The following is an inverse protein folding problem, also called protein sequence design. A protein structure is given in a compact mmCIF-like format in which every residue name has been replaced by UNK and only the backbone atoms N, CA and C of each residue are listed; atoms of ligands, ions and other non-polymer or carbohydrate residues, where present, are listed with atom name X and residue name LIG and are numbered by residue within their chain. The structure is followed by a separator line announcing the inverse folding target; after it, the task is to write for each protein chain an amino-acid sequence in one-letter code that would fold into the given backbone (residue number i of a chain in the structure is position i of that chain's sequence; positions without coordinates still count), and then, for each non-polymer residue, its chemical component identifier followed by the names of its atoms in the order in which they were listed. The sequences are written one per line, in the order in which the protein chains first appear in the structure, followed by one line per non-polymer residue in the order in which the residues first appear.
data_IF_281449077080
#
_entry.id   IF_281449077080
#
_cell.length_a   1.000
_cell.length_b   1.000
_cell.length_c   1.000
_cell.angle_alpha   90.00
_cell.angle_beta   90.00
_cell.angle_gamma   90.00
#
_symmetry.space_group_name_H-M   'P 1'
#
loop_
_entity.id
_entity.type
_entity.pdbx_description
1 polymer ?
#
# COMPACT_ATOMS: atom_id res chain seq x y z
N UNK A 1 37.10 -25.06 -15.57
CA UNK A 1 35.91 -24.57 -15.76
C UNK A 1 34.89 -24.74 -15.00
N UNK A 2 34.75 -26.12 -13.93
CA UNK A 2 33.64 -26.23 -12.87
C UNK A 2 34.15 -25.35 -12.07
N UNK A 3 34.62 -24.98 -11.68
CA UNK A 3 34.80 -23.38 -10.68
C UNK A 3 33.72 -22.13 -10.99
N UNK A 4 33.74 -21.79 -12.41
CA UNK A 4 33.17 -20.11 -12.94
C UNK A 4 31.91 -20.51 -12.90
N UNK A 5 31.04 -22.34 -13.11
CA UNK A 5 29.93 -22.51 -13.27
C UNK A 5 29.31 -22.20 -11.92
N UNK A 6 29.87 -22.81 -10.97
CA UNK A 6 28.78 -22.61 -9.38
C UNK A 6 28.78 -20.65 -8.89
N UNK A 7 29.82 -20.27 -9.70
CA UNK A 7 29.73 -18.44 -9.04
C UNK A 7 29.01 -17.58 -9.55
N UNK A 8 28.75 -18.10 -10.91
CA UNK A 8 27.50 -17.76 -11.57
C UNK A 8 26.22 -18.10 -11.04
N UNK A 9 26.36 -19.19 -11.15
CA UNK A 9 24.96 -20.13 -10.27
C UNK A 9 24.49 -19.53 -9.07
N UNK A 10 25.26 -19.19 -8.55
CA UNK A 10 25.02 -18.37 -6.97
C UNK A 10 24.97 -16.80 -6.84
N UNK A 11 25.75 -16.12 -8.20
CA UNK A 11 25.44 -14.97 -8.53
C UNK A 11 24.03 -14.45 -8.35
N UNK A 12 23.20 -15.76 -9.54
CA UNK A 12 22.09 -15.70 -10.09
C UNK A 12 20.89 -15.68 -9.20
N UNK A 13 21.30 -16.81 -8.18
CA UNK A 13 20.32 -16.96 -6.73
C UNK A 13 20.38 -15.38 -6.16
N UNK A 14 21.41 -14.81 -5.65
CA UNK A 14 21.15 -13.90 -5.10
C UNK A 14 20.79 -12.70 -5.82
N UNK A 15 20.27 -12.65 -6.95
CA UNK A 15 19.85 -11.74 -7.49
C UNK A 15 18.51 -11.64 -7.69
N UNK A 16 17.49 -12.78 -7.54
CA UNK A 16 16.26 -12.93 -7.56
C UNK A 16 15.69 -12.75 -5.73
N UNK A 17 16.54 -12.49 -5.05
CA UNK A 17 15.95 -12.10 -3.44
C UNK A 17 15.36 -10.80 -3.51
N UNK A 18 15.12 -10.01 -4.39
CA UNK A 18 14.49 -9.43 -4.48
C UNK A 18 13.62 -9.27 -3.71
N UNK A 19 12.87 -9.35 -2.41
CA UNK A 19 11.43 -9.38 -1.59
C UNK A 19 10.95 -8.45 -2.48
N UNK A 20 9.55 -8.29 -3.34
CA UNK A 20 8.43 -7.93 -4.01
C UNK A 20 8.12 -7.56 -2.69
N UNK A 21 7.42 -6.42 -2.25
CA UNK A 21 6.44 -6.52 -1.04
C UNK A 21 5.51 -5.20 -1.45
N UNK A 22 4.28 -5.57 -1.16
CA UNK A 22 3.28 -4.52 -1.07
C UNK A 22 3.20 -3.64 -2.90
N UNK A 23 2.99 -4.50 -3.69
CA UNK A 23 3.43 -3.87 -5.08
C UNK A 23 1.90 -3.99 -6.10
N UNK A 24 0.99 -3.14 -6.63
CA UNK A 24 0.17 -3.26 -7.57
C UNK A 24 0.10 -4.14 -8.45
N UNK A 25 1.13 -5.47 -8.87
CA UNK A 25 1.47 -5.90 -9.54
C UNK A 25 1.33 -7.22 -9.12
N UNK A 26 1.61 -7.39 -7.50
CA UNK A 26 1.33 -9.06 -6.38
C UNK A 26 -0.10 -9.32 -7.08
N UNK A 27 0.13 -10.74 -7.13
CA UNK A 27 -1.18 -11.29 -7.71
C UNK A 27 -1.62 -11.67 -5.86
N UNK A 28 -3.26 -12.43 -5.91
CA UNK A 28 -4.06 -13.06 -4.47
C UNK A 28 -3.21 -14.44 -4.49
N UNK A 29 -2.16 -14.67 -5.10
CA UNK A 29 -1.58 -16.01 -4.95
C UNK A 29 -0.34 -15.31 -4.26
N UNK A 30 0.67 -14.47 -4.67
CA UNK A 30 2.14 -13.61 -4.20
C UNK A 30 1.43 -12.98 -2.64
N UNK A 31 0.27 -12.44 -2.20
CA UNK A 31 -0.01 -11.64 -1.18
C UNK A 31 -0.45 -13.36 -0.16
N UNK A 32 -1.11 -14.04 -0.42
CA UNK A 32 -1.30 -15.36 0.72
C UNK A 32 0.27 -15.74 0.74
N UNK A 33 0.81 -16.30 0.30
CA UNK A 33 2.15 -16.43 0.34
C UNK A 33 3.10 -15.48 1.60
N UNK A 34 2.89 -14.11 1.32
CA UNK A 34 3.78 -13.37 2.03
C UNK A 34 3.19 -13.02 3.09
N UNK A 35 2.07 -12.91 3.09
CA UNK A 35 1.49 -11.81 4.42
C UNK A 35 0.30 -13.18 4.92
N UNK A 36 0.68 -14.34 4.69
CA UNK A 36 -0.51 -15.73 4.98
C UNK A 36 -1.80 -15.04 4.70
N UNK A 37 -2.53 -16.83 4.38
CA UNK A 37 -3.51 -17.03 4.00
C UNK A 37 -4.42 -15.51 4.95
N UNK A 38 -5.71 -15.05 3.98
CA UNK A 38 -6.56 -14.36 4.50
C UNK A 38 -7.19 -14.67 5.77
N UNK A 39 -8.04 -14.09 6.89
CA UNK A 39 -8.51 -14.35 7.99
C UNK A 39 -10.20 -13.90 7.46
N UNK A 40 -10.34 -12.96 6.84
CA UNK A 40 -11.38 -12.43 6.79
C UNK A 40 -12.20 -11.71 5.12
N UNK A 41 -13.01 -12.20 4.81
CA UNK A 41 -13.96 -11.22 3.24
C UNK A 41 -14.62 -10.49 4.01
N UNK A 42 -14.12 -9.58 3.16
CA UNK A 42 -15.37 -8.15 3.49
C UNK A 42 -15.97 -8.47 1.76
N UNK A 43 -17.46 -8.46 1.82
CA UNK A 43 -18.25 -8.53 0.27
C UNK A 43 -19.25 -7.31 0.38
N UNK A 44 -19.79 -7.67 -1.07
CA UNK A 44 -19.95 -5.97 -1.62
C UNK A 44 -20.43 -5.25 -1.18
N UNK A 45 -21.61 -5.65 0.30
CA UNK A 45 -22.51 -5.25 0.87
C UNK A 45 -21.71 -4.76 2.51
N UNK A 46 -20.79 -4.83 2.71
CA UNK A 46 -20.04 -4.77 3.94
C UNK A 46 -20.06 -5.62 4.85
N UNK A 47 -20.48 -6.81 4.56
CA UNK A 47 -20.73 -8.37 5.73
C UNK A 47 -19.38 -8.50 5.58
N UNK A 48 -19.17 -8.85 6.80
CA UNK A 48 -17.68 -9.67 7.46
C UNK A 48 -17.84 -11.17 7.59
N UNK A 49 -17.02 -12.01 6.83
CA UNK A 49 -17.20 -13.34 6.78
C UNK A 49 -15.57 -13.91 6.97
N UNK A 50 -15.83 -14.82 7.89
CA UNK A 50 -14.46 -15.49 8.28
C UNK A 50 -14.07 -16.72 7.00
N UNK A 51 -13.18 -17.26 6.71
CA UNK A 51 -12.18 -17.53 5.79
C UNK A 51 -13.04 -18.66 6.06
N UNK A 52 -13.42 -19.58 6.77
CA UNK A 52 -14.34 -20.86 7.01
C UNK A 52 -15.64 -20.66 6.26
N UNK A 53 -16.41 -19.53 6.97
CA UNK A 53 -17.62 -19.39 6.23
C UNK A 53 -17.65 -18.99 4.92
N UNK A 54 -16.58 -17.73 4.47
CA UNK A 54 -16.65 -17.73 2.94
C UNK A 54 -16.37 -19.30 2.35
N UNK A 55 -15.51 -19.86 2.44
CA UNK A 55 -15.22 -21.06 1.67
C UNK A 55 -16.24 -22.22 1.96
N UNK A 56 -16.89 -22.31 2.84
CA UNK A 56 -18.13 -23.34 3.15
C UNK A 56 -19.30 -22.81 2.05
N UNK A 57 -19.68 -21.62 2.17
CA UNK A 57 -21.23 -20.93 1.56
C UNK A 57 -21.00 -19.22 1.46
N UNK A 58 -19.97 -18.58 1.76
CA UNK A 58 -20.54 -17.29 1.58
C UNK A 58 -19.91 -16.98 -0.19
N UNK A 59 -19.14 -17.66 -0.41
CA UNK A 59 -19.05 -17.19 -1.86
C UNK A 59 -19.91 -17.53 -3.39
N UNK A 60 -21.06 -18.33 -2.52
CA UNK A 60 -22.06 -18.80 -3.53
C UNK A 60 -23.15 -17.67 -3.19
N UNK A 61 -23.17 -17.14 -2.12
CA UNK A 61 -24.32 -15.78 -1.70
C UNK A 61 -23.74 -14.95 -1.98
N UNK A 62 -22.66 -14.21 -1.95
CA UNK A 62 -21.83 -12.85 -1.95
C UNK A 62 -20.69 -12.55 -2.89
N UNK A 63 -20.29 -11.44 -3.32
CA UNK A 63 -19.05 -11.30 -3.88
C UNK A 63 -18.34 -10.70 -3.04
N UNK A 64 -16.97 -11.00 -3.03
CA UNK A 64 -16.10 -10.31 -2.03
C UNK A 64 -15.45 -8.98 -2.74
N UNK A 65 -15.26 -7.92 -1.87
CA UNK A 65 -15.22 -6.71 -2.37
C UNK A 65 -13.43 -6.62 -1.60
N UNK A 66 -13.34 -7.32 -0.77
CA UNK A 66 -11.68 -7.14 -0.15
C UNK A 66 -11.33 -8.45 0.87
N UNK A 67 -9.86 -8.57 1.16
CA UNK A 67 -9.55 -9.88 2.09
C UNK A 67 -8.72 -9.24 3.15
N UNK A 68 -8.77 -9.50 4.57
CA UNK A 68 -8.10 -8.73 5.56
C UNK A 68 -7.37 -9.93 5.63
N UNK A 69 -5.77 -9.83 5.39
CA UNK A 69 -4.96 -10.29 6.38
C UNK A 69 -4.14 -9.81 7.96
N UNK A 70 -3.57 -10.16 8.48
CA UNK A 70 -2.73 -10.14 9.78
C UNK A 70 -1.62 -10.55 9.77
N UNK A 71 -0.45 -9.60 10.27
CA UNK A 71 0.95 -9.89 10.46
C UNK A 71 1.27 -9.35 11.17
N UNK A 72 2.65 -9.83 11.90
CA UNK A 72 3.68 -8.48 12.36
C UNK A 72 5.04 -8.32 11.82
N UNK A 73 5.08 -6.87 11.88
CA UNK A 73 6.64 -6.74 11.86
C UNK A 73 7.16 -5.78 12.67
N UNK A 74 8.44 -6.50 13.40
CA UNK A 74 9.06 -5.62 14.29
C UNK A 74 8.40 -5.20 15.61
N UNK A 75 7.73 -6.28 16.03
CA UNK A 75 6.47 -5.82 17.22
C UNK A 75 5.21 -4.88 16.98
N UNK A 76 5.30 -4.50 15.37
CA UNK A 76 4.17 -3.94 15.11
C UNK A 76 2.98 -4.58 14.58
N UNK A 77 1.63 -4.87 14.93
CA UNK A 77 0.36 -5.61 14.85
C UNK A 77 0.18 -4.97 13.46
N UNK A 78 0.35 -5.71 12.48
CA UNK A 78 -0.37 -5.17 10.97
C UNK A 78 -1.37 -5.65 10.54
N UNK A 79 -2.58 -5.07 10.67
CA UNK A 79 -4.29 -5.28 9.52
C UNK A 79 -3.39 -5.10 8.12
N UNK A 80 -3.92 -5.76 7.16
CA UNK A 80 -3.73 -5.36 5.82
C UNK A 80 -4.93 -5.70 4.75
N UNK A 81 -5.85 -4.79 4.17
CA UNK A 81 -7.16 -5.00 3.84
C UNK A 81 -6.40 -5.20 2.10
N UNK A 82 -7.18 -5.99 1.36
CA UNK A 82 -6.27 -6.21 -0.13
C UNK A 82 -7.52 -6.27 -0.88
N UNK A 83 -7.57 -5.49 -2.11
CA UNK A 83 -8.66 -5.61 -2.90
C UNK A 83 -7.68 -5.43 -4.12
N UNK A 84 -8.64 -6.77 -4.83
CA UNK A 84 -7.76 -7.63 -6.36
C UNK A 84 -9.06 -7.24 -7.64
N UNK A 85 -8.54 -6.98 -8.57
CA UNK A 85 -9.23 -7.27 -9.63
C UNK A 85 -10.49 -7.97 -10.34
N UNK A 86 -9.99 -8.92 -9.78
CA UNK A 86 -11.42 -10.27 -9.69
C UNK A 86 -10.86 -11.39 -8.80
N UNK A 87 -11.54 -12.58 -8.23
CA UNK A 87 -11.02 -13.37 -7.26
C UNK A 87 -10.22 -14.62 -7.92
N UNK A 88 -9.59 -14.79 -8.82
CA UNK A 88 -8.44 -15.43 -9.56
C UNK A 88 -7.20 -15.68 -8.73
N UNK A 89 -6.74 -16.63 -8.60
CA UNK A 89 -4.78 -16.77 -7.59
C UNK A 89 -4.51 -15.20 -8.73
N UNK A 90 -4.28 -15.30 -10.05
CA UNK A 90 -3.57 -14.62 -10.40
C UNK A 90 -4.07 -13.11 -10.89
N UNK A 91 -5.08 -12.83 -10.24
CA UNK A 91 -6.02 -11.65 -9.93
C UNK A 91 -4.53 -10.34 -9.50
N UNK A 92 -4.64 -9.33 -10.07
CA UNK A 92 -3.53 -8.43 -9.58
C UNK A 92 -4.26 -7.66 -8.46
N UNK A 93 -3.45 -7.08 -7.45
CA UNK A 93 -3.85 -6.26 -6.44
C UNK A 93 -4.37 -4.51 -7.16
N UNK A 94 -5.25 -4.63 -6.48
CA UNK A 94 -5.79 -2.95 -6.93
C UNK A 94 -6.03 -1.74 -6.22
N UNK A 95 -5.67 -2.83 -4.90
CA UNK A 95 -5.74 -1.70 -3.15
C UNK A 95 -5.17 -1.78 -2.17
N UNK A 96 -4.71 -1.93 -1.95
CA UNK A 96 -4.07 -2.10 -0.64
C UNK A 96 -4.19 -1.38 0.55
N UNK A 97 -4.78 -1.38 1.89
CA UNK A 97 -4.81 -0.50 3.19
C UNK A 97 -4.34 -1.04 4.15
N UNK A 98 -3.01 -0.60 5.10
CA UNK A 98 -2.23 -1.16 5.98
C UNK A 98 -3.01 -0.21 7.23
N UNK A 99 -2.99 -0.83 8.03
CA UNK A 99 -3.72 -0.48 9.83
C UNK A 99 -2.82 -0.80 10.77
N UNK A 100 -1.76 -0.03 10.79
CA UNK A 100 -0.93 -0.69 12.00
C UNK A 100 -1.44 -0.61 13.24
N UNK A 101 -1.72 -1.41 14.33
CA UNK A 101 -1.93 -1.75 15.97
C UNK A 101 -1.47 0.17 16.27
N UNK A 102 -0.74 0.13 16.23
CA UNK A 102 0.35 1.75 16.32
C UNK A 102 0.67 2.33 15.75
N UNK A 103 0.40 4.06 15.84
CA UNK A 103 0.79 5.13 14.63
C UNK A 103 1.99 5.10 14.72
N UNK A 104 2.79 5.62 13.65
CA UNK A 104 4.16 4.97 13.21
C UNK A 104 4.52 6.58 13.07
N UNK A 105 5.61 7.07 13.21
CA UNK A 105 6.19 8.59 12.76
C UNK A 105 6.69 8.17 11.30
N UNK A 106 7.02 8.84 10.42
CA UNK A 106 7.13 8.87 8.83
C UNK A 106 8.85 8.61 8.99
N UNK A 107 9.82 9.23 10.15
CA UNK A 107 10.95 8.60 9.90
C UNK A 107 11.02 7.28 10.28
N UNK A 108 10.15 6.92 11.27
CA UNK A 108 10.75 5.50 11.34
C UNK A 108 10.34 4.36 10.46
N UNK A 109 9.32 4.90 9.05
CA UNK A 109 8.83 3.96 8.07
C UNK A 109 9.19 2.98 7.92
N UNK A 110 10.29 3.20 7.11
CA UNK A 110 11.85 2.41 6.71
C UNK A 110 11.72 1.11 7.58
N UNK A 111 11.92 1.40 8.52
CA UNK A 111 12.24 0.39 9.46
C UNK A 111 11.24 -1.01 9.41
N UNK A 112 9.53 -0.34 9.15
CA UNK A 112 8.76 -0.96 9.42
C UNK A 112 8.48 -1.96 7.87
N UNK A 113 8.23 -1.14 7.24
CA UNK A 113 7.89 -1.03 5.68
C UNK A 113 9.36 -0.64 4.64
N UNK A 114 10.23 -1.00 4.70
CA UNK A 114 11.88 -0.64 3.98
C UNK A 114 11.31 -1.06 2.62
N UNK A 115 10.29 -1.71 2.03
CA UNK A 115 10.32 -1.88 0.37
C UNK A 115 9.17 -1.21 -0.53
N UNK A 116 8.28 -0.62 0.84
CA UNK A 116 7.20 0.78 0.16
C UNK A 116 8.51 1.83 0.64
N UNK A 117 8.66 2.20 1.66
CA UNK A 117 10.12 2.83 1.69
C UNK A 117 11.06 2.90 0.22
N UNK A 118 11.32 2.15 -0.31
CA UNK A 118 11.90 1.62 -1.46
C UNK A 118 11.51 2.75 -2.78
N UNK A 119 9.94 2.26 -2.52
CA UNK A 119 9.23 2.87 -4.06
C UNK A 119 8.69 4.51 -3.77
N UNK A 120 8.76 4.71 -2.66
CA UNK A 120 8.51 6.11 -2.22
C UNK A 120 9.62 7.13 -2.34
N UNK A 121 10.60 6.54 -1.87
CA UNK A 121 12.19 7.27 -2.28
C UNK A 121 12.27 7.25 -3.45
N UNK A 122 11.99 6.45 -4.28
CA UNK A 122 12.71 6.42 -5.75
C UNK A 122 12.39 7.88 -6.61
N UNK A 123 13.03 8.22 -7.55
CA UNK A 123 13.64 9.23 -8.18
C UNK A 123 12.41 9.82 -9.10
N UNK A 124 11.58 8.81 -8.84
CA UNK A 124 10.04 9.07 -10.03
C UNK A 124 8.88 9.55 -8.79
N UNK A 125 9.22 9.18 -7.83
CA UNK A 125 8.31 9.44 -6.61
C UNK A 125 7.86 11.06 -6.61
N UNK A 126 7.08 11.53 -6.03
CA UNK A 126 6.90 13.00 -6.08
C UNK A 126 5.92 12.82 -4.38
N UNK A 127 6.41 13.79 -3.10
CA UNK A 127 5.50 13.75 -2.29
C UNK A 127 4.94 15.24 -2.11
N UNK A 128 3.51 14.81 -1.76
CA UNK A 128 2.64 16.34 -1.99
C UNK A 128 1.58 15.86 -0.59
N UNK A 129 1.16 17.18 -0.07
CA UNK A 129 -0.20 17.23 0.93
C UNK A 129 -1.55 17.76 0.24
N UNK A 130 -2.55 17.28 0.47
CA UNK A 130 -4.07 18.07 -0.24
C UNK A 130 -4.95 18.46 1.09
N UNK A 131 -5.95 18.73 0.85
CA UNK A 131 -7.35 19.51 1.66
C UNK A 131 -7.66 18.22 0.84
N UNK A 132 -7.53 17.55 0.14
CA UNK A 132 -8.87 17.28 -0.66
C UNK A 132 -9.01 15.37 0.04
N UNK A 133 -9.87 14.45 -0.55
CA UNK A 133 -10.20 13.23 -0.28
C UNK A 133 -9.11 12.43 -1.10
N UNK A 134 -7.99 12.16 -0.84
CA UNK A 134 -7.12 11.05 -2.02
C UNK A 134 -7.70 9.68 -2.02
N UNK A 135 -8.46 9.19 -0.93
CA UNK A 135 -8.67 7.28 -1.00
C UNK A 135 -9.93 7.45 -0.21
N UNK A 136 -11.03 6.37 -0.61
CA UNK A 136 -12.05 6.22 0.59
C UNK A 136 -11.53 5.32 0.87
N UNK A 137 -10.81 4.55 0.79
CA UNK A 137 -10.29 3.10 1.63
C UNK A 137 -10.03 3.24 3.23
N UNK A 138 -9.48 4.62 3.46
CA UNK A 138 -8.88 4.85 5.02
C UNK A 138 -10.15 4.34 5.91
N UNK A 139 -10.02 4.10 6.83
CA UNK A 139 -11.20 3.95 8.08
C UNK A 139 -11.03 4.70 9.22
N UNK A 140 -9.46 5.22 9.69
CA UNK A 140 -9.49 5.89 11.00
C UNK A 140 -10.17 7.38 10.26
N UNK A 141 -10.10 7.74 11.84
CA UNK A 141 -9.77 9.13 11.61
C UNK A 141 -9.27 10.16 10.85
N UNK A 142 -9.61 10.14 9.63
CA UNK A 142 -8.58 11.20 8.95
C UNK A 142 -8.46 12.91 9.50
N UNK A 143 -7.46 13.05 9.51
CA UNK A 143 -6.98 14.47 9.08
C UNK A 143 -7.46 15.26 7.96
N UNK A 144 -8.05 16.67 8.20
CA UNK A 144 -8.20 17.65 6.95
C UNK A 144 -7.15 17.62 6.10
N UNK A 145 -5.42 17.33 6.72
CA UNK A 145 -4.76 17.21 5.56
C UNK A 145 -4.45 15.91 5.45
N UNK A 146 -4.35 15.62 4.15
CA UNK A 146 -3.90 14.18 3.79
C UNK A 146 -2.51 14.25 3.10
N UNK A 147 -1.24 13.41 3.38
CA UNK A 147 -0.48 13.45 2.93
C UNK A 147 0.12 12.21 1.45
N UNK A 148 0.72 12.60 0.94
CA UNK A 148 0.43 11.51 -0.47
C UNK A 148 1.53 11.43 -1.21
N UNK A 149 2.12 10.00 -1.70
CA UNK A 149 3.47 9.99 -2.79
C UNK A 149 2.74 9.44 -3.89
N UNK A 150 3.20 10.26 -4.93
CA UNK A 150 2.83 9.67 -6.25
C UNK A 150 3.81 9.06 -6.41
N UNK A 151 4.08 7.63 -7.60
CA UNK A 151 4.74 7.27 -7.86
C UNK A 151 4.92 7.04 -9.55
N UNK A 152 5.74 7.99 -10.39
CA UNK A 152 5.53 8.59 -11.95
C UNK A 152 5.89 7.00 -12.95
N UNK A 153 5.44 6.05 -12.00
CA UNK A 153 5.67 4.24 -12.67
C UNK A 153 4.47 3.53 -13.07
N UNK A 154 4.75 3.43 -14.47
CA UNK A 154 3.55 2.12 -14.47
C UNK A 154 3.60 1.16 -12.96
N UNK A 155 2.21 0.58 -12.55
CA UNK A 155 1.93 0.06 -11.49
C UNK A 155 2.02 -1.52 -11.53
N UNK A 156 2.00 -1.70 -12.92
CA UNK A 156 2.00 -3.50 -13.35
C UNK A 156 2.33 -3.38 -14.90
N UNK A 157 2.70 -4.05 -15.28
CA UNK A 157 2.65 -4.63 -16.69
C UNK A 157 1.22 -4.60 -17.88
N UNK A 158 1.07 -3.65 -18.77
CA UNK A 158 -0.11 -3.41 -19.21
C UNK A 158 -0.82 -2.08 -18.68
N UNK A 159 -0.30 -2.09 -17.29
CA UNK A 159 -1.08 -0.51 -16.90
C UNK A 159 -0.32 0.96 -17.05
N UNK A 160 0.05 0.94 -18.58
CA UNK A 160 1.40 2.41 -18.55
C UNK A 160 -0.10 3.67 -18.74
N UNK A 161 -1.60 3.26 -18.17
CA UNK A 161 -2.48 4.85 -17.92
C UNK A 161 -2.91 5.23 -16.48
N UNK A 162 -1.54 4.33 -15.55
CA UNK A 162 -1.47 4.66 -14.12
C UNK A 162 -0.27 5.05 -13.36
N UNK A 163 -0.68 5.50 -12.36
CA UNK A 163 0.40 5.66 -11.61
C UNK A 163 0.04 5.02 -10.10
N UNK A 164 1.11 4.67 -9.73
CA UNK A 164 0.81 4.20 -7.95
C UNK A 164 0.86 5.68 -6.93
N UNK A 165 -0.36 5.64 -6.66
CA UNK A 165 -0.68 6.46 -5.51
C UNK A 165 -0.27 6.03 -4.11
N UNK A 166 0.53 6.28 -2.87
CA UNK A 166 0.48 6.18 -1.42
C UNK A 166 0.17 7.53 -0.95
N UNK A 167 -1.20 6.98 -0.18
CA UNK A 167 -1.82 7.86 0.62
C UNK A 167 -1.00 7.66 1.91
N UNK A 168 -0.98 8.72 3.07
CA UNK A 168 -1.01 7.92 4.29
C UNK A 168 -1.62 9.27 4.99
N UNK A 169 -2.82 8.55 6.15
CA UNK A 169 -3.68 9.35 7.29
C UNK A 169 -2.76 9.76 8.28
N UNK A 170 -2.05 11.07 8.39
CA UNK A 170 -1.09 11.55 9.45
C UNK A 170 -1.40 12.21 10.18
N UNK A 171 -1.04 12.22 11.40
CA UNK A 171 -1.41 12.73 13.05
C UNK A 171 -0.59 13.08 13.49
N UNK A 172 -0.86 14.20 14.47
CA UNK A 172 0.32 14.92 15.34
C UNK A 172 -0.06 14.50 16.95
N UNK A 173 0.54 13.49 16.95
CA UNK A 173 0.87 12.92 18.62
C UNK A 173 -0.96 12.58 18.70
N UNK A 174 -1.63 12.06 18.19
CA UNK A 174 -2.79 11.45 18.09
C UNK A 174 -4.05 12.64 17.55
N UNK A 175 -4.10 13.91 17.39
CA UNK A 175 -4.49 14.39 17.03
C UNK A 175 -4.34 15.07 15.45
N UNK A 176 -5.73 15.36 14.97
CA UNK A 176 -5.66 15.61 13.40
C UNK A 176 -5.10 16.70 13.34
N UNK A 177 -4.35 16.96 11.96
CA UNK A 177 -3.43 17.77 11.76
C UNK A 177 -4.47 18.56 10.22
N UNK A 178 -4.12 19.98 10.91
CA UNK A 178 -5.37 20.72 9.88
C UNK A 178 -3.95 21.65 8.59
N UNK A 179 -2.94 21.43 8.56
CA UNK A 179 -2.35 22.58 7.92
C UNK A 179 -0.83 21.72 7.18
N UNK A 180 -0.73 21.60 5.90
CA UNK A 180 0.17 20.86 5.81
C UNK A 180 1.50 21.45 6.05
N UNK A 181 2.10 22.44 6.50
CA UNK A 181 3.13 22.93 7.15
C UNK A 181 3.34 22.46 8.52
N UNK A 182 2.67 21.42 9.09
CA UNK A 182 3.11 20.82 10.58
C UNK A 182 3.21 19.73 10.14
N UNK A 183 3.34 18.84 8.93
CA UNK A 183 4.01 17.85 8.33
C UNK A 183 5.56 17.86 8.96
N UNK A 184 6.02 16.72 9.36
CA UNK A 184 7.48 16.81 9.42
C UNK A 184 7.99 15.49 9.43
N UNK A 185 9.16 14.97 9.67
CA UNK A 185 9.33 13.53 10.33
C UNK A 185 9.07 12.90 11.38
N UNK A 186 8.42 13.40 12.21
CA UNK A 186 7.65 13.17 13.60
C UNK A 186 6.72 13.03 13.34
N UNK A 187 5.41 13.34 12.27
CA UNK A 187 4.43 13.10 12.14
C UNK A 187 4.29 11.68 12.20
N UNK A 188 2.85 11.67 12.64
CA UNK A 188 2.79 9.83 12.77
C UNK A 188 1.88 9.52 11.62
N UNK A 189 1.65 8.51 11.16
CA UNK A 189 0.80 7.44 10.41
C UNK A 189 0.19 6.10 10.85
N UNK A 190 -1.09 6.69 11.04
CA UNK A 190 -2.13 6.18 11.42
C UNK A 190 -2.94 4.98 10.69
N UNK A 191 -2.75 5.25 9.20
CA UNK A 191 -3.00 4.21 8.25
C UNK A 191 -2.03 4.93 7.04
N UNK A 192 -1.97 3.82 5.81
CA UNK A 192 -1.68 4.35 4.66
C UNK A 192 -2.59 3.07 3.60
N UNK A 193 -2.35 3.64 2.12
CA UNK A 193 -3.25 2.71 1.56
C UNK A 193 -2.49 2.81 0.06
N UNK A 194 -2.32 2.17 -0.41
CA UNK A 194 -1.37 1.96 -1.62
C UNK A 194 -2.08 1.52 -2.79
N UNK A 195 -2.41 2.06 -3.86
CA UNK A 195 -3.59 2.32 -4.76
C UNK A 195 -3.37 2.76 -6.12
N UNK A 196 -4.07 2.24 -7.24
CA UNK A 196 -3.70 2.58 -8.59
C UNK A 196 -4.49 4.36 -8.95
N UNK A 197 -3.49 5.35 -9.11
CA UNK A 197 -4.58 6.28 -9.92
C UNK A 197 -4.21 6.37 -11.13
N UNK A 198 -5.29 7.21 -12.01
CA UNK A 198 -5.24 7.62 -13.35
C UNK A 198 -3.87 8.40 -13.26
N UNK A 199 -2.98 8.31 -14.24
CA UNK A 199 -1.96 9.46 -14.70
C UNK A 199 -2.21 10.55 -15.17
N UNK A 200 -3.47 10.78 -15.72
CA UNK A 200 -3.99 12.26 -16.15
C UNK A 200 -4.79 13.13 -14.56
N UNK A 201 -5.06 12.48 -14.26
CA UNK A 201 -5.58 12.69 -12.73
C UNK A 201 -4.47 13.28 -11.40
N UNK A 202 -3.48 12.68 -11.34
CA UNK A 202 -2.26 12.96 -11.21
C UNK A 202 -1.38 13.96 -11.40
N UNK A 203 -1.42 14.04 -13.04
CA UNK A 203 -0.40 15.14 -13.66
C UNK A 203 -1.80 16.56 -13.57
N UNK A 204 -3.05 16.44 -13.77
CA UNK A 204 -3.96 17.33 -13.58
C UNK A 204 -3.76 18.37 -12.17
N UNK A 205 -4.03 17.18 -10.32
CA UNK A 205 -3.67 17.71 -9.75
C UNK A 205 -2.65 18.16 -9.22
N UNK A 206 -1.45 17.67 -9.70
CA UNK A 206 0.12 18.53 -9.32
C UNK A 206 -0.43 20.16 -10.26
N UNK A 207 -0.81 20.45 -11.34
CA UNK A 207 -0.42 21.42 -12.47
C UNK A 207 -1.55 22.24 -11.96
N UNK A 208 -2.45 21.82 -11.46
CA UNK A 208 -3.84 23.01 -10.72
C UNK A 208 -3.53 23.75 -9.15
N UNK A 209 -2.22 22.62 -8.57
CA UNK A 209 -2.09 23.41 -6.86
C UNK A 209 -3.07 22.57 -6.09
N UNK A 210 -3.57 21.25 -6.36
CA UNK A 210 -4.37 20.56 -5.30
C UNK A 210 -3.66 19.71 -4.71
N UNK A 211 -2.43 19.49 -5.26
CA UNK A 211 -2.25 18.92 -4.56
C UNK A 211 -0.20 19.49 -4.56
N UNK A 212 0.03 19.84 -3.27
CA UNK A 212 1.30 20.83 -2.76
C UNK A 212 2.16 20.04 -2.61
N UNK A 213 2.98 20.14 -3.35
CA UNK A 213 4.40 19.45 -3.39
C UNK A 213 5.49 19.57 -2.19
N UNK A 214 5.69 18.72 -0.99
CA UNK A 214 6.31 19.23 -0.25
C UNK A 214 7.52 18.15 0.24
N UNK A 215 8.41 18.29 0.95
CA UNK A 215 9.95 17.54 1.33
C UNK A 215 9.23 16.29 1.83
N UNK A 216 10.20 15.70 0.94
CA UNK A 216 10.06 13.78 1.16
C UNK A 216 10.64 14.20 2.80
N UNK A 217 10.10 13.68 3.90
CA UNK A 217 10.49 13.45 4.81
C UNK A 217 10.21 11.89 5.55
N UNK A 218 10.54 10.98 4.55
CA UNK A 218 10.88 10.18 4.15
C UNK A 218 12.33 9.75 4.41
#
# INVERSE_FOLDING_TARGET
MKKLTALVLAALILATAGTAFANLDDTRATIAARYSEYRLVIDTDNQLWTKAEWEATGYKKAKAASFLHAFERQGLHIQMEVQYENNSPGALVKAQRFTPDLAIKIKDFKHYFPEIYALIASPKAEAFATYRDLTRNFQEAKSPVTMGVVVKTPPAPGKGGYYTLIAFNVQDEGRLLKDAKYINENTYIREFTIERIFRSAAQDALGNGDWTPIKKYF
#
